data_IF_703073598248
#
_entry.id   IF_703073598248
#
_cell.length_a   1.000
_cell.length_b   1.000
_cell.length_c   1.000
_cell.angle_alpha   90.00
_cell.angle_beta   90.00
_cell.angle_gamma   90.00
#
_symmetry.space_group_name_H-M   'P 1'
#
loop_
_entity.id
_entity.type
_entity.pdbx_description
1 polymer ?
#
# COMPACT_ATOMS: atom_id res chain seq x y z
N UNK A 1 -8.41 6.36 -20.34
CA UNK A 1 -7.06 5.60 -19.40
C UNK A 1 -7.72 4.81 -18.51
N UNK A 2 -7.53 3.92 -18.74
CA UNK A 2 -8.26 2.89 -17.58
C UNK A 2 -7.02 2.87 -16.05
N UNK A 3 -7.68 2.14 -15.27
CA UNK A 3 -7.16 2.65 -14.17
C UNK A 3 -7.40 1.64 -12.85
N UNK A 4 -6.87 0.73 -12.52
CA UNK A 4 -7.06 -0.46 -12.09
C UNK A 4 -6.41 -0.20 -10.25
N UNK A 5 -7.69 -1.57 -9.74
CA UNK A 5 -7.07 -1.42 -8.23
C UNK A 5 -6.16 -2.26 -8.05
N UNK A 6 -5.86 -2.78 -7.40
CA UNK A 6 -4.88 -4.35 -6.84
C UNK A 6 -4.90 -4.15 -5.38
N UNK A 7 -6.16 -5.11 -4.78
CA UNK A 7 -5.97 -5.11 -3.36
C UNK A 7 -5.49 -6.45 -2.75
N UNK A 8 -4.48 -6.50 -2.12
CA UNK A 8 -4.15 -7.56 -0.97
C UNK A 8 -4.69 -7.59 0.07
N UNK A 9 -5.18 -9.07 0.32
CA UNK A 9 -5.86 -9.69 1.82
C UNK A 9 -6.03 -11.10 1.76
N UNK A 10 -5.75 -11.01 3.45
CA UNK A 10 -5.97 -12.43 3.52
C UNK A 10 -6.85 -12.52 4.66
N UNK A 11 -7.25 -13.89 4.82
CA UNK A 11 -7.98 -14.33 5.70
C UNK A 11 -6.97 -14.92 6.91
N UNK A 12 -6.41 -14.80 7.68
CA UNK A 12 -5.76 -15.36 8.75
C UNK A 12 -6.44 -16.12 9.77
N UNK A 13 -7.69 -16.33 9.35
CA UNK A 13 -8.40 -16.95 10.51
C UNK A 13 -9.04 -18.72 9.48
N UNK A 14 -8.48 -18.81 7.99
CA UNK A 14 -8.33 -19.85 7.18
C UNK A 14 -7.91 -20.46 7.80
N UNK A 15 -8.18 -22.20 8.26
CA UNK A 15 -7.33 -23.07 8.91
C UNK A 15 -6.62 -23.86 7.88
N UNK A 16 -6.47 -23.75 6.78
CA UNK A 16 -5.84 -24.58 5.42
C UNK A 16 -4.67 -23.12 5.57
N UNK A 17 -4.89 -22.20 5.62
CA UNK A 17 -4.11 -21.10 5.17
C UNK A 17 -2.98 -21.06 7.11
N UNK A 18 -3.63 -21.18 8.32
CA UNK A 18 -2.68 -21.29 9.07
C UNK A 18 -1.97 -22.64 8.98
N UNK A 19 -2.55 -23.66 8.80
CA UNK A 19 -1.83 -25.30 8.93
C UNK A 19 -0.16 -24.85 8.10
N UNK A 20 -0.51 -24.18 6.61
CA UNK A 20 0.44 -23.43 5.98
C UNK A 20 1.40 -23.12 6.72
N UNK A 21 1.48 -21.91 6.84
CA UNK A 21 1.83 -20.74 7.82
C UNK A 21 2.67 -21.37 8.90
N UNK A 22 2.26 -22.18 9.66
CA UNK A 22 2.53 -22.87 11.02
C UNK A 22 3.74 -23.86 10.27
N UNK A 23 3.75 -24.20 9.31
CA UNK A 23 4.74 -25.38 9.07
C UNK A 23 6.18 -24.52 8.58
N UNK A 24 6.43 -23.09 8.56
CA UNK A 24 7.42 -22.64 8.31
C UNK A 24 7.63 -21.24 9.55
N UNK A 25 7.06 -21.09 10.33
CA UNK A 25 6.78 -19.89 11.04
C UNK A 25 7.61 -20.19 12.25
N UNK A 26 8.99 -19.30 12.23
CA UNK A 26 9.56 -19.10 13.74
C UNK A 26 9.30 -18.39 14.34
N UNK A 27 9.61 -19.05 15.93
CA UNK A 27 8.82 -17.97 16.48
C UNK A 27 9.98 -16.75 17.22
N UNK A 28 9.22 -16.08 16.05
CA UNK A 28 9.34 -14.08 16.07
C UNK A 28 8.32 -13.36 15.40
N UNK A 29 7.69 -12.91 16.59
CA UNK A 29 6.34 -11.89 16.22
C UNK A 29 6.53 -10.64 16.49
N UNK A 30 7.84 -10.28 16.07
CA UNK A 30 8.31 -8.67 16.28
C UNK A 30 8.20 -8.37 14.87
N UNK A 31 8.72 -8.76 13.46
CA UNK A 31 7.69 -8.31 12.15
C UNK A 31 6.71 -8.95 12.17
N UNK A 32 5.80 -9.95 12.73
CA UNK A 32 4.99 -11.13 11.92
C UNK A 32 4.32 -11.61 12.90
N UNK A 33 3.69 -10.54 14.22
CA UNK A 33 2.72 -10.66 15.17
C UNK A 33 1.41 -10.66 13.96
N UNK A 34 0.54 -11.15 14.81
CA UNK A 34 -1.09 -11.30 14.22
C UNK A 34 -1.66 -10.35 14.04
N UNK A 35 -1.41 -9.02 14.33
CA UNK A 35 -1.80 -8.05 13.45
C UNK A 35 -1.13 -8.04 12.33
N UNK A 36 -0.93 -8.52 11.71
CA UNK A 36 -0.43 -8.40 10.22
C UNK A 36 -1.19 -9.41 9.25
N UNK A 37 -2.07 -10.32 10.08
CA UNK A 37 -2.68 -11.09 9.15
C UNK A 37 -4.06 -11.30 9.53
N UNK A 38 -4.47 -10.46 10.95
CA UNK A 38 -5.43 -10.52 11.04
C UNK A 38 -6.47 -9.71 10.03
N UNK A 39 -7.65 -10.44 9.83
CA UNK A 39 -8.98 -10.30 8.61
C UNK A 39 -9.51 -8.91 9.70
N UNK A 40 -9.75 -8.03 9.50
CA UNK A 40 -10.36 -7.15 10.03
C UNK A 40 -12.47 -7.13 9.79
N UNK A 41 -12.78 -8.09 9.03
CA UNK A 41 -14.09 -8.81 8.57
C UNK A 41 -14.45 -6.99 7.50
N UNK A 42 -13.64 -6.65 6.57
CA UNK A 42 -14.32 -5.29 6.27
C UNK A 42 -14.19 -5.09 5.20
N UNK A 43 -13.23 -6.20 4.19
CA UNK A 43 -13.30 -6.79 2.98
C UNK A 43 -14.33 -6.26 1.90
N UNK A 44 -15.61 -6.98 2.58
CA UNK A 44 -16.53 -6.62 1.79
C UNK A 44 -17.19 -5.02 1.93
N UNK A 45 -17.09 -4.36 3.09
CA UNK A 45 -17.54 -2.96 2.85
C UNK A 45 -16.53 -2.04 1.84
N UNK A 46 -14.81 -2.94 1.83
CA UNK A 46 -14.29 -2.03 0.71
C UNK A 46 -14.71 -2.29 -0.74
N UNK A 47 -15.51 -2.69 -1.21
CA UNK A 47 -15.98 -3.65 -2.47
C UNK A 47 -17.27 -2.38 -2.53
N UNK A 48 -18.33 -2.39 -1.37
CA UNK A 48 -19.00 -1.43 -1.68
C UNK A 48 -19.01 0.16 -1.49
N UNK A 49 -17.61 0.67 -0.87
CA UNK A 49 -16.79 1.41 -0.97
C UNK A 49 -16.33 1.83 -2.85
N UNK A 50 -16.18 0.69 -2.81
CA UNK A 50 -15.18 1.35 -4.49
C UNK A 50 -16.56 1.65 -5.65
N UNK A 51 -17.48 0.65 -5.38
CA UNK A 51 -18.60 0.68 -5.58
C UNK A 51 -19.24 2.44 -5.81
N UNK A 52 -19.35 2.33 -4.79
CA UNK A 52 -20.23 3.62 -4.85
C UNK A 52 -19.28 4.94 -4.66
N UNK A 53 -17.99 4.75 -4.23
CA UNK A 53 -16.54 6.29 -3.79
C UNK A 53 -15.89 6.06 -5.06
N UNK A 54 -15.76 5.25 -6.19
CA UNK A 54 -14.64 5.21 -7.06
C UNK A 54 -15.26 4.43 -8.30
N UNK A 55 -16.45 4.43 -8.93
CA UNK A 55 -17.35 3.47 -10.04
C UNK A 55 -16.42 3.69 -11.40
N UNK A 56 -15.66 4.86 -11.49
CA UNK A 56 -15.07 4.81 -12.47
C UNK A 56 -13.86 3.99 -12.73
N UNK A 57 -13.59 3.10 -11.58
CA UNK A 57 -12.11 2.03 -11.78
C UNK A 57 -12.69 1.27 -12.50
N UNK A 58 -11.38 0.84 -13.74
CA UNK A 58 -11.62 -0.39 -14.58
C UNK A 58 -11.48 -1.65 -14.50
N UNK A 59 -10.87 -2.15 -13.40
CA UNK A 59 -10.93 -3.62 -13.03
C UNK A 59 -10.29 -3.77 -11.81
N UNK A 60 -10.62 -4.73 -10.69
CA UNK A 60 -10.14 -4.81 -9.61
C UNK A 60 -9.48 -6.93 -10.01
N UNK A 61 -8.00 -6.22 -9.24
CA UNK A 61 -7.40 -7.33 -8.94
C UNK A 61 -7.03 -7.49 -7.57
N UNK A 62 -7.77 -8.51 -6.87
CA UNK A 62 -7.98 -9.05 -5.93
C UNK A 62 -7.14 -10.69 -5.46
N UNK A 63 -5.86 -9.75 -4.98
CA UNK A 63 -4.71 -10.93 -4.49
C UNK A 63 -4.91 -11.78 -3.51
N UNK A 64 -4.91 -12.76 -3.28
CA UNK A 64 -4.90 -13.81 -1.82
C UNK A 64 -4.29 -14.58 -1.90
N UNK A 65 -3.92 -15.75 -0.94
CA UNK A 65 -3.54 -16.68 -1.04
C UNK A 65 -4.17 -18.34 -0.99
N UNK A 66 -4.65 -18.07 -2.48
CA UNK A 66 -6.21 -18.82 -2.74
C UNK A 66 -7.67 -19.12 -2.25
N UNK A 67 -7.99 -17.59 -0.70
CA UNK A 67 -8.91 -17.61 -0.32
C UNK A 67 -9.82 -16.86 -1.30
N UNK A 68 -10.97 -17.41 -1.17
CA UNK A 68 -12.06 -16.78 -1.68
C UNK A 68 -13.48 -16.13 -0.49
N UNK A 69 -13.51 -14.96 -0.56
CA UNK A 69 -15.03 -14.83 0.46
C UNK A 69 -16.01 -15.35 -0.15
N UNK A 70 -16.69 -15.82 0.62
CA UNK A 70 -18.47 -16.31 0.24
C UNK A 70 -19.29 -15.79 -0.21
N UNK A 71 -19.25 -14.25 0.34
CA UNK A 71 -20.03 -13.71 -0.05
C UNK A 71 -19.89 -12.69 -1.72
N UNK A 72 -18.54 -13.28 -1.85
CA UNK A 72 -17.91 -12.49 -3.66
C UNK A 72 -18.44 -12.72 -4.51
N UNK A 73 -19.06 -12.07 -5.28
CA UNK A 73 -19.82 -12.43 -6.83
C UNK A 73 -18.68 -12.61 -7.91
N UNK A 74 -17.89 -13.86 -7.47
CA UNK A 74 -16.43 -14.38 -8.80
C UNK A 74 -17.25 -13.59 -10.47
N UNK A 75 -18.36 -13.80 -10.71
CA UNK A 75 -18.27 -13.34 -12.03
C UNK A 75 -18.65 -11.84 -12.25
N UNK A 76 -18.01 -11.16 -11.97
CA UNK A 76 -18.43 -9.88 -11.80
C UNK A 76 -17.36 -9.59 -12.83
N UNK A 77 -17.84 -8.86 -13.89
CA UNK A 77 -16.79 -8.60 -14.83
C UNK A 77 -16.04 -7.48 -14.57
N UNK A 78 -15.36 -6.74 -13.59
CA UNK A 78 -14.49 -5.70 -13.06
C UNK A 78 -13.93 -6.40 -12.19
N UNK A 79 -13.86 -8.00 -11.79
CA UNK A 79 -13.15 -8.61 -10.45
C UNK A 79 -12.33 -9.56 -11.23
N UNK A 80 -11.30 -10.08 -10.82
CA UNK A 80 -10.03 -11.18 -10.96
C UNK A 80 -9.84 -11.34 -9.75
N UNK A 81 -9.94 -12.31 -9.11
CA UNK A 81 -9.22 -13.17 -8.14
C UNK A 81 -7.77 -13.57 -8.34
N UNK A 82 -6.64 -12.90 -7.90
CA UNK A 82 -5.48 -13.46 -8.42
C UNK A 82 -4.45 -14.10 -7.46
N UNK A 83 -4.45 -15.49 -7.61
CA UNK A 83 -3.32 -15.85 -6.15
C UNK A 83 -1.96 -15.53 -6.61
N UNK A 84 -1.52 -15.90 -5.70
CA UNK A 84 0.24 -15.74 -5.64
C UNK A 84 1.19 -16.34 -6.86
N UNK A 85 0.74 -17.58 -6.80
CA UNK A 85 0.99 -18.21 -8.28
C UNK A 85 1.25 -18.01 -9.50
N UNK A 86 0.01 -16.79 -8.99
CA UNK A 86 -0.53 -16.61 -10.58
C UNK A 86 0.97 -15.52 -11.39
N UNK A 87 1.49 -15.05 -10.11
CA UNK A 87 2.61 -14.08 -11.00
C UNK A 87 3.87 -14.11 -10.52
N UNK A 88 3.91 -14.59 -8.88
CA UNK A 88 5.18 -14.89 -8.39
C UNK A 88 6.02 -15.83 -8.43
N UNK A 89 7.28 -16.23 -8.75
CA UNK A 89 8.09 -17.14 -9.14
C UNK A 89 7.54 -18.12 -7.97
N UNK A 90 7.63 -19.55 -8.65
CA UNK A 90 7.31 -20.74 -7.83
C UNK A 90 8.59 -21.04 -7.03
N UNK A 91 9.39 -20.72 -6.73
CA UNK A 91 10.76 -20.69 -5.67
C UNK A 91 10.72 -19.93 -4.86
N UNK A 92 9.75 -18.82 -4.75
CA UNK A 92 9.23 -17.90 -3.54
C UNK A 92 8.02 -18.37 -2.71
N UNK A 93 7.50 -19.33 -3.43
CA UNK A 93 6.19 -19.51 -2.61
C UNK A 93 6.52 -20.95 -1.70
N UNK A 94 5.59 -21.62 -0.55
CA UNK A 94 4.27 -20.03 -0.30
C UNK A 94 5.09 -18.87 0.41
N UNK A 95 4.55 -17.99 0.54
CA UNK A 95 4.93 -16.57 1.07
C UNK A 95 3.57 -15.79 2.05
N UNK A 96 4.42 -15.48 3.23
CA UNK A 96 3.11 -15.09 4.51
C UNK A 96 3.78 -13.48 4.55
N UNK A 97 4.58 -13.39 3.21
CA UNK A 97 5.23 -11.96 3.32
C UNK A 97 4.77 -10.42 2.62
N UNK A 98 3.63 -9.90 2.85
CA UNK A 98 3.31 -8.68 2.28
C UNK A 98 3.98 -7.60 1.11
N UNK A 99 5.54 -7.24 2.13
CA UNK A 99 6.58 -7.14 1.15
C UNK A 99 6.85 -7.80 -0.05
N UNK A 100 7.18 -9.26 -0.08
CA UNK A 100 7.83 -9.99 -1.21
C UNK A 100 6.36 -10.21 -2.07
N UNK A 101 4.97 -10.77 -2.11
CA UNK A 101 4.00 -10.60 -2.69
C UNK A 101 4.14 -8.98 -3.50
N UNK A 102 4.06 -7.72 -2.48
CA UNK A 102 4.21 -6.61 -3.91
C UNK A 102 5.63 -6.53 -4.65
N UNK A 103 6.73 -7.18 -4.45
CA UNK A 103 7.36 -7.21 -5.13
C UNK A 103 7.09 -7.28 -6.60
N UNK A 104 6.23 -8.46 -6.80
CA UNK A 104 5.69 -8.87 -8.20
C UNK A 104 4.60 -8.54 -8.65
N UNK A 105 3.94 -7.17 -8.33
CA UNK A 105 2.40 -6.91 -8.74
C UNK A 105 2.62 -6.73 -10.14
N UNK A 106 3.30 -5.76 -10.77
CA UNK A 106 3.66 -5.68 -11.99
C UNK A 106 3.50 -6.85 -13.54
N UNK A 107 3.52 -8.36 -12.53
CA UNK A 107 3.71 -9.22 -13.32
C UNK A 107 2.68 -10.27 -13.07
N UNK A 108 1.22 -9.33 -12.56
CA UNK A 108 -0.22 -9.91 -12.83
C UNK A 108 -0.86 -9.48 -14.10
N UNK A 109 -1.15 -10.53 -14.42
CA UNK A 109 -1.75 -10.85 -15.99
C UNK A 109 -2.71 -9.72 -16.34
N UNK A 110 -2.29 -8.94 -17.09
CA UNK A 110 -4.10 -8.24 -17.50
C UNK A 110 -4.42 -7.14 -16.78
N UNK A 111 -3.08 -6.56 -15.92
CA UNK A 111 -3.08 -5.43 -14.88
C UNK A 111 -2.46 -4.13 -15.91
N UNK A 112 -3.07 -3.31 -16.47
CA UNK A 112 -3.26 -1.64 -17.03
C UNK A 112 -1.65 -1.13 -16.68
N UNK A 113 -1.73 -0.02 -17.20
CA UNK A 113 -0.67 0.80 -17.22
C UNK A 113 -0.59 1.54 -16.08
N UNK A 114 -1.82 1.87 -15.87
CA UNK A 114 -1.83 2.88 -14.61
C UNK A 114 -2.98 1.92 -13.26
N UNK A 115 -2.05 1.93 -12.13
CA UNK A 115 -3.48 1.06 -11.03
C UNK A 115 -2.93 1.87 -9.79
N UNK A 116 -3.68 1.37 -8.74
CA UNK A 116 -3.73 1.97 -7.36
C UNK A 116 -3.21 0.57 -6.63
N UNK A 117 -2.32 0.45 -5.44
CA UNK A 117 -2.43 -0.63 -4.98
C UNK A 117 -3.00 -0.13 -3.23
N UNK A 118 -3.09 -0.85 -2.77
CA UNK A 118 -4.41 -0.94 -1.89
C UNK A 118 -4.03 -2.61 -0.89
N UNK A 119 -3.75 -2.21 0.73
CA UNK A 119 -3.77 -3.05 1.28
C UNK A 119 -4.67 -3.10 1.78
N UNK A 120 -5.88 -4.27 2.44
CA UNK A 120 -7.23 -4.12 2.68
C UNK A 120 -7.38 -3.62 3.95
N UNK A 121 -6.20 -2.38 5.04
CA UNK A 121 -6.96 -1.59 6.12
C UNK A 121 -7.02 -0.30 5.09
N UNK A 122 -6.81 0.01 4.04
CA UNK A 122 -6.87 0.98 3.24
C UNK A 122 -8.20 1.21 2.05
N UNK A 123 -9.38 2.60 2.44
CA UNK A 123 -10.69 2.43 2.33
C UNK A 123 -10.77 3.93 1.11
N UNK A 124 -11.74 4.00 0.82
CA UNK A 124 -12.26 5.46 0.02
C UNK A 124 -13.36 5.72 0.82
N UNK A 125 -13.42 6.63 1.34
CA UNK A 125 -14.57 7.10 2.93
C UNK A 125 -14.80 7.93 2.03
N UNK A 126 -15.30 8.45 0.74
CA UNK A 126 -15.76 9.45 -0.03
C UNK A 126 -15.89 9.48 -1.68
N UNK A 127 -16.52 10.17 -2.25
CA UNK A 127 -16.41 10.19 -3.99
C UNK A 127 -15.06 10.83 -3.77
N UNK A 128 -14.34 10.16 -5.02
CA UNK A 128 -13.35 10.18 -5.57
C UNK A 128 -13.23 10.33 -7.32
N UNK A 129 -12.51 11.09 -7.72
CA UNK A 129 -11.99 11.50 -8.97
C UNK A 129 -10.52 10.37 -9.33
N UNK A 130 -10.38 9.96 -10.82
CA UNK A 130 -9.32 9.39 -11.40
C UNK A 130 -8.04 10.57 -11.20
N UNK A 131 -8.40 11.66 -11.03
CA UNK A 131 -7.36 12.73 -10.65
C UNK A 131 -6.95 12.91 -8.96
N UNK A 132 -7.34 11.72 -7.97
CA UNK A 132 -7.05 12.02 -6.78
C UNK A 132 -5.11 10.97 -7.26
N UNK A 133 -5.39 9.84 -7.95
CA UNK A 133 -4.31 9.49 -8.39
C UNK A 133 -3.25 9.55 -9.85
N UNK A 134 -4.24 9.61 -10.62
CA UNK A 134 -3.53 10.23 -11.77
C UNK A 134 -4.11 11.61 -12.25
N UNK A 135 -2.64 12.18 -13.21
CA UNK A 135 -3.49 13.46 -13.91
C UNK A 135 -3.81 13.46 -15.35
N UNK A 136 -4.52 14.29 -15.72
CA UNK A 136 -5.39 13.98 -17.30
C UNK A 136 -3.98 13.13 -18.38
N UNK A 137 -2.99 13.53 -17.63
CA UNK A 137 -1.56 13.25 -18.89
C UNK A 137 -1.55 11.89 -18.32
N UNK A 138 -1.99 11.32 -16.93
CA UNK A 138 -1.67 10.08 -16.90
C UNK A 138 -0.54 9.81 -15.81
N UNK A 139 -0.05 11.22 -15.70
CA UNK A 139 1.30 11.38 -14.19
C UNK A 139 0.69 10.83 -13.10
N UNK A 140 1.45 10.41 -12.22
CA UNK A 140 0.95 9.52 -10.54
C UNK A 140 0.86 10.99 -10.05
N UNK A 141 -0.17 11.25 -9.43
CA UNK A 141 -0.23 12.40 -7.80
C UNK A 141 0.82 11.73 -6.51
N UNK A 142 1.37 12.50 -5.98
CA UNK A 142 2.01 12.06 -5.13
C UNK A 142 2.53 13.44 -3.99
N UNK A 143 3.06 13.21 -2.86
CA UNK A 143 3.32 13.96 -2.00
C UNK A 143 4.87 13.89 -1.70
N UNK A 144 5.67 14.62 -1.99
CA UNK A 144 7.49 15.37 -1.63
C UNK A 144 7.22 15.03 -0.32
N UNK A 145 7.75 15.20 0.58
CA UNK A 145 8.44 15.74 1.60
C UNK A 145 9.32 14.75 2.45
N UNK A 146 10.26 15.57 3.14
CA UNK A 146 11.31 15.37 3.45
C UNK A 146 11.00 14.38 5.47
N UNK A 147 11.43 13.50 5.67
CA UNK A 147 11.41 13.19 7.43
C UNK A 147 12.47 12.47 7.72
N UNK A 148 11.96 12.63 9.12
CA UNK A 148 13.38 11.73 10.17
C UNK A 148 12.79 10.28 10.02
N UNK A 149 14.18 9.16 9.94
CA UNK A 149 14.05 8.00 10.48
C UNK A 149 14.08 8.32 11.91
N UNK A 150 12.74 7.38 12.59
CA UNK A 150 12.76 6.94 13.91
C UNK A 150 12.57 5.76 14.06
N UNK A 151 13.78 4.85 14.65
CA UNK A 151 13.66 3.48 14.44
C UNK A 151 13.08 3.12 15.70
N UNK A 152 11.71 3.20 15.63
CA UNK A 152 10.76 2.69 17.07
C UNK A 152 10.93 1.43 16.76
N UNK A 153 10.58 0.73 15.94
CA UNK A 153 10.75 -0.87 16.04
C UNK A 153 11.67 -1.48 14.52
N UNK A 154 11.65 -2.60 14.41
CA UNK A 154 12.00 -3.22 13.47
C UNK A 154 11.88 -3.06 11.65
N UNK A 155 10.39 -2.95 11.30
CA UNK A 155 9.74 -2.59 10.86
C UNK A 155 10.03 -0.89 9.93
N UNK A 156 10.86 -0.03 10.99
CA UNK A 156 11.62 1.00 10.32
C UNK A 156 12.96 0.44 9.22
N UNK A 157 13.27 -1.00 9.85
CA UNK A 157 14.61 -1.13 8.36
C UNK A 157 13.68 -0.89 6.88
N UNK A 158 12.46 -0.88 6.49
CA UNK A 158 11.71 -1.17 5.58
C UNK A 158 12.23 0.56 4.98
N UNK A 159 11.94 1.93 5.71
CA UNK A 159 12.43 3.19 5.34
C UNK A 159 14.40 2.96 5.28
N UNK A 160 15.21 2.32 5.89
CA UNK A 160 16.81 2.36 5.99
C UNK A 160 16.74 1.35 4.47
N UNK A 161 16.35 0.47 3.98
CA UNK A 161 16.89 -0.41 3.17
C UNK A 161 16.60 0.28 1.36
N UNK A 162 15.18 0.51 1.36
CA UNK A 162 14.86 1.64 0.61
C UNK A 162 15.40 2.61 0.25
N UNK A 163 15.36 3.48 1.27
CA UNK A 163 16.84 4.75 1.24
C UNK A 163 17.79 4.27 0.64
N UNK A 164 18.35 3.46 1.74
CA UNK A 164 19.90 3.26 1.76
C UNK A 164 19.89 3.33 -0.21
N UNK A 165 19.48 2.23 -1.04
CA UNK A 165 19.43 1.96 -2.38
C UNK A 165 18.91 3.47 -2.97
N UNK A 166 18.29 4.03 -3.02
CA UNK A 166 17.84 5.71 -3.05
C UNK A 166 19.00 6.42 -3.02
N UNK A 167 19.51 6.12 -2.25
CA UNK A 167 21.16 7.08 -1.63
C UNK A 167 22.10 7.04 -2.41
N UNK A 168 22.56 5.85 -3.10
CA UNK A 168 23.49 5.21 -3.58
C UNK A 168 23.66 5.30 -5.26
N UNK A 169 21.83 5.72 -5.52
CA UNK A 169 22.04 5.69 -7.12
C UNK A 169 21.42 7.43 -7.42
N UNK A 170 21.46 8.08 -6.43
CA UNK A 170 20.88 9.59 -6.44
C UNK A 170 21.34 10.48 -5.41
N UNK A 171 21.70 11.49 -6.07
CA UNK A 171 22.24 12.69 -5.00
C UNK A 171 20.61 13.50 -4.90
N UNK A 172 20.70 13.85 -3.60
CA UNK A 172 19.79 15.03 -3.01
C UNK A 172 19.59 16.52 -3.95
N UNK A 173 21.00 16.86 -4.22
CA UNK A 173 21.44 18.08 -4.94
C UNK A 173 20.45 17.90 -6.26
N UNK A 174 20.61 16.81 -6.98
CA UNK A 174 20.01 16.95 -8.17
C UNK A 174 18.14 17.23 -7.70
N UNK A 175 18.07 16.18 -7.08
CA UNK A 175 16.69 16.66 -6.85
C UNK A 175 16.47 18.30 -6.57
N UNK A 176 17.29 18.75 -6.01
CA UNK A 176 17.16 20.52 -5.60
C UNK A 176 16.96 21.59 -6.81
N UNK A 177 18.04 21.14 -7.46
CA UNK A 177 18.45 21.50 -8.83
C UNK A 177 17.10 21.49 -10.30
N UNK A 178 16.48 20.25 -10.28
CA UNK A 178 15.97 19.89 -11.63
C UNK A 178 14.43 19.80 -10.84
N UNK A 179 13.98 19.89 -9.51
CA UNK A 179 12.97 19.55 -9.08
C UNK A 179 12.06 20.56 -8.03
N UNK A 180 13.08 21.33 -7.82
CA UNK A 180 12.88 22.34 -6.63
C UNK A 180 11.51 22.75 -5.84
N UNK A 181 10.40 23.60 -7.34
CA UNK A 181 9.36 23.33 -6.79
C UNK A 181 8.33 22.27 -7.14
N UNK A 182 8.89 20.93 -7.21
CA UNK A 182 7.99 19.80 -6.54
C UNK A 182 8.26 19.30 -5.54
N UNK A 183 9.33 19.59 -4.68
CA UNK A 183 9.85 19.85 -3.40
C UNK A 183 9.54 20.60 -2.61
N UNK A 184 9.30 21.89 -2.70
CA UNK A 184 8.30 23.15 -1.92
C UNK A 184 7.45 23.32 -2.82
N UNK A 185 6.55 22.69 -2.77
CA UNK A 185 4.82 23.13 -3.06
C UNK A 185 3.66 23.46 -1.82
N UNK A 186 3.54 24.34 -2.58
CA UNK A 186 2.05 24.80 -1.11
C UNK A 186 1.09 23.77 -0.83
N UNK A 187 0.62 22.98 -1.97
CA UNK A 187 -0.03 22.11 -1.56
C UNK A 187 0.39 20.79 -0.19
N UNK A 188 1.30 21.35 0.07
CA UNK A 188 2.22 20.23 1.42
C UNK A 188 2.00 20.60 2.66
N UNK A 189 1.67 22.36 2.63
CA UNK A 189 1.45 23.06 4.08
C UNK A 189 2.86 22.47 4.77
N UNK A 190 2.58 22.33 6.30
CA UNK A 190 3.80 22.26 7.10
C UNK A 190 4.90 21.46 6.43
N UNK A 191 4.74 20.25 5.62
CA UNK A 191 5.78 19.55 5.29
C UNK A 191 6.98 20.39 4.53
N UNK A 192 6.46 21.54 4.22
CA UNK A 192 7.66 22.27 3.45
C UNK A 192 8.42 22.96 4.65
N UNK A 193 8.07 23.32 5.82
CA UNK A 193 9.03 23.72 7.03
C UNK A 193 9.64 22.57 7.00
N UNK A 194 9.62 21.12 7.00
CA UNK A 194 10.47 20.12 7.12
C UNK A 194 10.92 19.87 5.77
N UNK A 195 10.89 20.18 4.96
CA UNK A 195 11.68 20.13 3.76
C UNK A 195 12.38 20.98 4.07
N UNK A 196 12.63 22.28 4.36
CA UNK A 196 13.38 23.41 4.71
C UNK A 196 14.50 22.86 5.77
N UNK A 197 13.94 22.48 6.52
CA UNK A 197 14.91 22.16 7.87
C UNK A 197 15.70 20.99 8.00
N UNK A 198 15.15 19.92 7.00
CA UNK A 198 15.83 19.36 6.57
C UNK A 198 16.92 19.09 5.41
N UNK A 199 16.72 20.58 4.31
CA UNK A 199 17.58 20.70 3.45
C UNK A 199 18.94 20.39 3.95
N UNK A 200 19.85 20.61 4.94
CA UNK A 200 21.02 20.85 4.67
C UNK A 200 21.82 19.72 5.04
N UNK A 201 21.58 18.27 4.66
CA UNK A 201 21.74 17.12 5.20
C UNK A 201 22.08 16.72 3.34
N UNK A 202 23.33 16.46 2.70
CA UNK A 202 23.47 15.85 1.65
C UNK A 202 22.87 14.85 0.93
N UNK A 203 22.43 13.85 2.01
CA UNK A 203 21.62 12.61 1.75
C UNK A 203 20.26 12.83 1.88
N UNK A 204 19.18 12.18 1.00
CA UNK A 204 17.85 11.89 1.68
C UNK A 204 17.88 11.36 3.29
N UNK A 205 17.03 12.04 3.91
CA UNK A 205 17.06 11.25 5.29
C UNK A 205 15.79 10.78 5.38
N UNK A 206 14.98 10.96 4.72
CA UNK A 206 13.64 9.92 4.50
C UNK A 206 13.06 10.27 3.98
N UNK A 207 12.19 9.57 3.40
CA UNK A 207 10.33 10.32 2.72
C UNK A 207 9.34 10.62 4.10
N UNK A 208 8.48 11.49 3.14
CA UNK A 208 7.34 11.05 4.24
C UNK A 208 6.13 10.36 3.51
N UNK A 209 5.48 9.21 4.12
CA UNK A 209 4.95 8.36 3.68
C UNK A 209 3.39 8.34 4.03
N UNK A 210 2.48 8.81 3.46
CA UNK A 210 0.84 9.10 3.91
C UNK A 210 0.57 8.08 4.90
N UNK A 211 1.11 6.67 3.91
CA UNK A 211 0.23 5.42 4.65
C UNK A 211 -1.25 4.99 4.08
N UNK A 212 -1.38 5.71 2.87
CA UNK A 212 -2.65 5.91 1.78
C UNK A 212 -2.16 4.57 0.19
N UNK A 213 -3.43 4.28 0.15
CA UNK A 213 -3.61 3.70 -1.21
C UNK A 213 -2.51 4.30 -2.58
N UNK A 214 -1.83 3.84 -2.70
CA UNK A 214 -0.43 4.50 -3.78
C UNK A 214 -0.99 4.09 -5.49
N UNK A 215 -0.53 5.04 -6.17
CA UNK A 215 -0.48 5.11 -7.18
C UNK A 215 0.33 5.04 -7.98
N UNK A 216 0.17 3.52 -9.31
CA UNK A 216 1.77 3.25 -10.10
C UNK A 216 1.36 3.01 -11.87
N UNK A 217 2.64 3.57 -11.89
CA UNK A 217 2.96 3.25 -13.34
C UNK A 217 3.53 1.60 -13.49
N UNK A 218 2.66 0.80 -14.47
CA UNK A 218 3.33 -0.73 -14.41
C UNK A 218 4.70 -0.60 -15.24
N UNK A 219 5.20 0.30 -16.03
CA UNK A 219 6.46 0.33 -16.69
C UNK A 219 7.23 0.33 -15.88
N UNK A 220 6.76 1.74 -14.87
CA UNK A 220 7.76 2.26 -13.72
C UNK A 220 8.16 0.75 -12.47
N UNK A 221 7.16 0.54 -11.99
CA UNK A 221 7.03 -0.87 -11.14
C UNK A 221 8.56 -2.16 -12.20
N UNK A 222 8.09 -2.34 -13.29
CA UNK A 222 8.97 -3.10 -14.10
C UNK A 222 10.20 -2.49 -13.94
N UNK A 223 10.37 -1.09 -14.40
CA UNK A 223 12.10 -0.72 -14.56
C UNK A 223 12.38 -0.53 -13.36
N UNK A 224 11.96 -0.28 -11.85
CA UNK A 224 12.51 -0.50 -10.76
C UNK A 224 12.84 -1.59 -9.84
N UNK A 225 12.05 -2.85 -10.45
CA UNK A 225 12.27 -4.09 -10.00
C UNK A 225 13.38 -4.89 -10.80
N UNK A 226 13.51 -4.43 -12.53
CA UNK A 226 14.48 -4.75 -13.28
C UNK A 226 15.74 -4.09 -12.70
N UNK A 227 16.13 -2.82 -12.08
CA UNK A 227 17.41 -2.10 -11.83
C UNK A 227 17.69 -2.78 -10.16
N UNK A 228 16.74 -3.14 -9.15
CA UNK A 228 16.79 -3.96 -8.62
C UNK A 228 16.22 -5.36 -8.22
N UNK A 229 16.95 -6.20 -8.90
CA UNK A 229 16.48 -7.20 -9.00
C UNK A 229 16.83 -8.32 -8.26
N UNK A 230 18.79 -8.13 -7.90
CA UNK A 230 18.91 -8.41 -6.62
C UNK A 230 17.91 -8.42 -5.54
N UNK A 231 17.72 -7.30 -4.92
CA UNK A 231 17.04 -7.33 -3.92
C UNK A 231 15.02 -7.81 -4.07
N UNK A 232 15.08 -7.57 -5.19
CA UNK A 232 13.59 -8.10 -5.27
C UNK A 232 13.55 -9.69 -4.79
N UNK A 233 14.77 -10.00 -5.44
CA UNK A 233 14.74 -11.58 -5.28
C UNK A 233 15.10 -12.08 -4.07
N UNK A 234 15.96 -11.46 -3.37
CA UNK A 234 16.28 -11.82 -2.01
C UNK A 234 14.93 -11.34 -1.50
N UNK A 235 14.15 -10.29 -1.17
CA UNK A 235 12.59 -10.07 -0.56
C UNK A 235 11.56 -11.10 -0.86
N UNK A 236 11.66 -11.38 -2.11
CA UNK A 236 10.74 -12.74 -3.16
C UNK A 236 11.40 -14.07 -2.04
N UNK A 237 12.12 -14.44 -1.73
CA UNK A 237 12.78 -15.08 -1.32
C UNK A 237 12.32 -15.82 0.79
N UNK A 238 11.84 -14.40 0.91
CA UNK A 238 11.76 -14.24 2.63
C UNK A 238 10.23 -14.91 3.05
N UNK A 239 9.94 -16.03 3.03
CA UNK A 239 8.30 -16.40 3.62
C UNK A 239 8.34 -15.75 4.61
N UNK A 240 8.56 -14.65 5.89
CA UNK A 240 8.03 -13.95 6.72
C UNK A 240 8.79 -12.79 6.45
N UNK A 241 7.95 -11.40 6.65
CA UNK A 241 9.26 -10.15 6.49
C UNK A 241 10.15 -10.52 7.86
N UNK A 242 11.57 -9.56 6.65
CA UNK A 242 12.89 -9.85 7.21
C UNK A 242 13.04 -8.29 7.37
N UNK A 243 13.89 -8.18 8.21
CA UNK A 243 14.89 -7.13 8.52
C UNK A 243 15.72 -6.61 7.47
N UNK A 244 15.94 -7.25 6.20
CA UNK A 244 16.65 -7.35 5.09
C UNK A 244 15.63 -6.69 4.11
N UNK A 245 14.46 -6.92 4.02
CA UNK A 245 13.39 -6.86 2.94
C UNK A 245 13.05 -5.20 2.40
N UNK A 246 12.95 -5.39 1.00
CA UNK A 246 12.52 -3.92 0.48
C UNK A 246 11.27 -3.86 0.46
N UNK A 247 10.42 -2.80 -0.13
CA UNK A 247 8.92 -2.74 -0.06
C UNK A 247 8.63 -2.25 -1.25
N UNK A 248 7.59 -1.77 -1.86
CA UNK A 248 7.14 -1.24 -3.07
C UNK A 248 7.63 0.86 -2.84
N UNK A 249 7.32 1.17 -1.44
CA UNK A 249 7.53 2.20 -1.33
C UNK A 249 8.82 2.42 -2.36
N UNK A 250 9.82 1.63 -2.89
CA UNK A 250 11.20 1.66 -3.51
C UNK A 250 11.16 2.30 -4.89
N UNK A 251 9.76 1.77 -5.91
CA UNK A 251 9.25 2.31 -6.74
C UNK A 251 8.91 3.57 -6.21
N UNK A 252 8.23 3.91 -5.78
CA UNK A 252 8.03 5.31 -5.32
C UNK A 252 8.69 6.57 -4.80
N UNK A 253 9.94 5.89 -4.36
CA UNK A 253 10.76 7.05 -3.85
C UNK A 253 11.77 7.30 -5.36
N UNK A 254 11.87 6.16 -6.32
CA UNK A 254 12.37 6.77 -6.95
C UNK A 254 12.07 7.44 -8.28
N UNK A 255 10.60 7.32 -7.78
CA UNK A 255 9.43 8.31 -8.79
C UNK A 255 9.80 10.21 -8.59
N UNK A 256 9.85 9.67 -7.06
CA UNK A 256 10.23 11.38 -6.10
C UNK A 256 11.04 11.80 -6.45
N UNK A 257 12.02 11.35 -6.88
CA UNK A 257 13.61 11.85 -6.66
C UNK A 257 13.97 12.26 -8.43
N UNK A 258 13.15 11.23 -9.23
CA UNK A 258 13.38 11.31 -10.68
C UNK A 258 12.09 12.24 -11.19
N UNK A 259 11.66 12.86 -9.93
CA UNK A 259 10.34 14.23 -10.49
C UNK A 259 9.23 13.59 -10.84
N UNK A 260 9.26 12.25 -11.31
CA UNK A 260 8.31 11.77 -12.16
C UNK A 260 6.51 11.66 -11.80
N UNK A 261 6.29 12.45 -11.43
CA UNK A 261 4.89 12.47 -10.38
C UNK A 261 4.32 14.39 -10.46
N UNK A 262 3.26 14.41 -10.00
CA UNK A 262 2.64 15.56 -9.88
C UNK A 262 1.86 15.98 -8.47
N UNK A 263 2.39 16.99 -7.78
CA UNK A 263 2.70 17.36 -6.59
C UNK A 263 0.78 17.38 -6.41
N UNK A 264 0.46 16.55 -5.16
CA UNK A 264 -1.10 16.28 -4.51
C UNK A 264 -1.33 16.85 -3.10
N UNK A 265 -2.29 17.16 -2.77
CA UNK A 265 -2.50 17.83 -1.34
C UNK A 265 -2.51 16.89 -0.34
N UNK A 266 -1.99 16.56 0.94
CA UNK A 266 -1.72 16.08 2.41
C UNK A 266 -3.56 15.91 2.58
N UNK A 267 -4.24 16.96 2.21
CA UNK A 267 -5.63 16.94 3.01
C UNK A 267 -6.49 15.77 2.23
N UNK A 268 -6.36 15.21 1.49
CA UNK A 268 -6.89 14.16 0.63
C UNK A 268 -7.00 13.09 1.69
N UNK A 269 -6.20 12.30 2.40
CA UNK A 269 -6.71 11.15 3.44
C UNK A 269 -5.84 11.40 4.43
N UNK A 270 -6.05 10.33 5.46
CA UNK A 270 -5.50 10.33 7.29
C UNK A 270 -5.04 8.87 7.18
N UNK A 271 -4.02 8.57 8.18
CA UNK A 271 -3.88 7.27 8.50
C UNK A 271 -4.65 7.60 9.89
N UNK A 272 -5.14 6.59 10.48
CA UNK A 272 -6.14 6.75 11.84
C UNK A 272 -6.01 5.08 12.40
N UNK A 273 -6.32 4.94 13.60
CA UNK A 273 -5.90 3.62 14.60
C UNK A 273 -7.04 3.30 15.08
N UNK A 274 -6.87 1.84 14.80
CA UNK A 274 -8.40 1.57 15.60
C UNK A 274 -8.73 1.86 16.97
N UNK A 275 -10.06 2.40 17.22
CA UNK A 275 -10.51 3.42 18.56
C UNK A 275 -10.97 4.90 17.92
N UNK A 276 -9.82 5.50 17.14
CA UNK A 276 -9.86 6.50 16.65
C UNK A 276 -11.23 6.94 16.03
N UNK A 277 -12.12 8.17 16.08
CA UNK A 277 -12.59 8.23 15.29
C UNK A 277 -12.72 8.80 13.77
N UNK A 278 -13.31 8.17 12.72
CA UNK A 278 -13.46 8.42 11.30
C UNK A 278 -13.57 9.70 10.80
N UNK A 279 -12.44 10.41 10.07
CA UNK A 279 -12.48 11.59 10.04
C UNK A 279 -13.14 11.82 8.47
N UNK A 280 -14.31 11.84 8.85
CA UNK A 280 -15.44 12.12 7.83
C UNK A 280 -15.25 12.96 6.61
N UNK A 281 -14.15 13.96 6.66
CA UNK A 281 -13.80 15.04 6.04
C UNK A 281 -13.03 14.54 4.84
N UNK A 282 -12.15 13.53 5.42
CA UNK A 282 -10.98 12.56 4.26
C UNK A 282 -11.64 11.57 3.21
N UNK A 283 -11.30 11.19 2.06
CA UNK A 283 -11.34 10.90 0.83
C UNK A 283 -11.15 9.39 1.29
N UNK A 284 -9.87 9.25 1.51
CA UNK A 284 -8.87 8.31 1.68
C UNK A 284 -8.40 7.94 3.05
N UNK A 285 -8.83 6.88 3.29
CA UNK A 285 -8.37 6.31 5.30
C UNK A 285 -7.73 5.09 4.99
N UNK A 286 -6.55 5.22 6.04
CA UNK A 286 -6.13 3.86 6.76
C UNK A 286 -6.78 3.61 8.28
N UNK A 287 -6.41 2.30 8.49
CA UNK A 287 -6.80 1.86 9.89
C UNK A 287 -6.07 1.47 10.59
N UNK A 288 -4.91 1.76 10.86
CA UNK A 288 -3.87 0.73 11.71
C UNK A 288 -3.87 0.00 12.55
N UNK A 289 -3.73 -0.92 13.19
CA UNK A 289 -3.95 -1.96 14.46
C UNK A 289 -2.77 -1.22 15.27
N UNK A 290 -3.39 -1.09 16.73
CA UNK A 290 -2.02 -0.87 17.33
C UNK A 290 -2.04 -2.00 18.13
N UNK A 291 -1.04 -2.41 19.13
CA UNK A 291 -1.05 -3.41 19.90
C UNK A 291 -1.93 -3.23 20.82
N UNK A 292 -3.03 -4.07 20.72
CA UNK A 292 -4.26 -4.25 21.08
C UNK A 292 -4.55 -5.40 21.51
N UNK A 293 -5.25 -5.80 22.95
CA UNK A 293 -5.39 -6.81 23.33
C UNK A 293 -7.05 -7.77 22.67
N UNK A 294 -7.10 -8.99 22.12
CA UNK A 294 -7.88 -9.52 21.19
C UNK A 294 -9.45 -8.47 21.73
N UNK A 295 -9.74 -9.15 22.89
CA UNK A 295 -11.01 -8.33 23.27
C UNK A 295 -10.97 -6.78 22.95
N UNK A 296 -10.03 -6.34 23.43
CA UNK A 296 -10.28 -4.54 22.86
C UNK A 296 -10.09 -4.63 21.08
N UNK A 297 -9.84 -5.14 20.77
CA UNK A 297 -9.57 -5.43 19.24
C UNK A 297 -10.69 -5.71 18.49
N UNK A 298 -11.72 -7.09 19.14
CA UNK A 298 -12.98 -6.92 18.94
C UNK A 298 -13.93 -5.41 19.05
N UNK A 299 -14.10 -5.54 20.28
CA UNK A 299 -14.71 -4.07 20.41
C UNK A 299 -14.48 -3.10 19.45
N UNK A 300 -13.45 -3.04 18.96
CA UNK A 300 -13.22 -1.64 18.16
C UNK A 300 -13.21 -1.81 16.98
N UNK A 301 -13.16 -3.32 16.30
CA UNK A 301 -13.42 -3.17 14.68
C UNK A 301 -14.90 -3.36 14.81
N UNK A 302 -15.92 -3.87 16.25
CA UNK A 302 -17.25 -3.83 15.71
C UNK A 302 -17.61 -2.08 15.25
N UNK A 303 -17.64 -1.57 16.34
CA UNK A 303 -17.70 -0.23 15.71
C UNK A 303 -17.06 0.45 14.57
N UNK A 304 -16.27 -0.08 13.77
CA UNK A 304 -15.62 0.47 12.03
C UNK A 304 -16.85 -0.66 11.07
N UNK A 305 -17.39 -2.10 11.61
CA UNK A 305 -18.06 -2.53 10.83
C UNK A 305 -19.37 -1.86 10.84
N UNK A 306 -19.92 -1.52 11.74
CA UNK A 306 -21.16 -0.47 11.85
C UNK A 306 -21.24 0.70 11.07
N UNK A 307 -20.54 1.11 11.85
CA UNK A 307 -19.37 2.62 11.20
C UNK A 307 -20.10 2.41 9.08
N UNK A 308 -19.65 1.42 8.69
CA UNK A 308 -19.25 1.19 7.58
C UNK A 308 -20.98 0.23 6.85
N UNK A 309 -21.09 -0.34 7.46
CA UNK A 309 -22.43 -1.29 7.51
C UNK A 309 -23.58 0.15 7.32
N UNK A 310 -23.38 1.44 8.56
CA UNK A 310 -24.98 2.64 7.95
C UNK A 310 -24.38 3.11 7.37
N UNK A 311 -23.45 2.96 6.30
CA UNK A 311 -22.70 4.11 5.40
C UNK A 311 -22.83 3.57 3.74
N UNK A 312 -22.75 2.18 3.69
CA UNK A 312 -22.78 1.46 2.74
C UNK A 312 -23.56 0.81 2.11
N UNK A 313 -24.11 0.38 0.90
CA UNK A 313 -25.22 -0.57 0.70
C UNK A 313 -25.07 -1.84 -0.06
N UNK A 314 -25.13 -2.53 -0.06
CA UNK A 314 -24.63 -3.78 -1.41
C UNK A 314 -24.52 -3.61 -2.42
N UNK A 315 -23.11 -4.09 -2.75
CA UNK A 315 -22.87 -3.85 -4.12
C UNK A 315 -23.38 -4.65 -4.97
N UNK A 316 -22.85 -4.90 -6.26
CA UNK A 316 -22.43 -5.57 -7.28
C UNK A 316 -22.07 -6.73 -7.23
N UNK A 317 -20.72 -6.46 -6.34
CA UNK A 317 -19.56 -7.29 -6.16
C UNK A 317 -19.78 -8.49 -5.34
N UNK A 318 -21.24 -8.36 -4.48
CA UNK A 318 -21.84 -9.33 -3.67
C UNK A 318 -22.70 -10.41 -4.39
N UNK A 319 -22.93 -11.70 -4.11
CA UNK A 319 -24.14 -12.61 -4.53
C UNK A 319 -25.48 -12.01 -4.38
#
# INVERSE_FOLDING_TARGET
MPIDFVLLWVDGQDETWLKEKNKYAIHDDTLNGDERYRDYGTLKYWFQMVATNAPWVNHIFLVTDNQIPEWLNQTHPKLTIVRHADFMPADTLPTFNSNAIQMYIHKIKGLSEHFVLFDDDMFINRPIKPSVFFTQAGTPCDILGFNVINPVDQFAHLFVNNLALVNQNHQKKDLLRQHFFKLFNWRYGVLNVLNLYLLPWRSFTRFFDPHLPYAYLKSEYQMVMATYSQQQVETGQHRFREISDISHWLVRYERLVTGNFSPMSRKIGALVYLGDPIPEQKALITIGDKSLSRSQFELRILKIRQYFQNKYSKSDFEK
#
